data_IF_041545480232
#
_entry.id   IF_041545480232
#
_cell.length_a   1.000
_cell.length_b   1.000
_cell.length_c   1.000
_cell.angle_alpha   90.00
_cell.angle_beta   90.00
_cell.angle_gamma   90.00
#
_symmetry.space_group_name_H-M   'P 1'
#
loop_
_entity.id
_entity.type
_entity.pdbx_description
1 polymer ?
#
# COMPACT_ATOMS: atom_id res chain seq x y z
N UNK A 1 21.33 4.96 -4.41
CA UNK A 1 20.42 5.02 -5.21
C UNK A 1 18.91 6.04 -5.05
N UNK A 2 19.04 7.20 -4.68
CA UNK A 2 17.60 8.23 -4.42
C UNK A 2 16.57 7.71 -5.54
N UNK A 3 15.81 7.07 -4.79
CA UNK A 3 14.16 6.54 -5.54
C UNK A 3 13.70 8.05 -6.86
N UNK A 4 12.72 7.11 -7.85
CA UNK A 4 12.62 8.45 -8.38
C UNK A 4 11.69 9.56 -7.72
N UNK A 5 11.68 10.15 -8.34
CA UNK A 5 11.50 11.93 -7.42
C UNK A 5 9.70 11.64 -7.53
N UNK A 6 9.07 11.10 -5.90
CA UNK A 6 7.49 11.60 -6.12
C UNK A 6 6.80 12.55 -5.46
N UNK A 7 5.51 12.76 -5.10
CA UNK A 7 4.68 13.54 -4.76
C UNK A 7 4.44 12.97 -3.52
N UNK A 8 4.62 13.91 -2.53
CA UNK A 8 3.80 13.48 -0.87
C UNK A 8 1.93 14.46 -1.32
N UNK A 9 1.44 14.08 -0.88
CA UNK A 9 0.07 14.45 -0.86
C UNK A 9 -0.63 13.98 0.88
N UNK A 10 -0.86 15.33 1.21
CA UNK A 10 -2.19 14.95 2.34
C UNK A 10 -3.25 15.24 2.24
N UNK A 11 -4.79 14.48 2.58
CA UNK A 11 -5.51 14.74 2.23
C UNK A 11 -6.56 15.27 3.61
N UNK A 12 -7.56 16.30 4.15
CA UNK A 12 -8.32 15.71 4.96
C UNK A 12 -9.76 15.80 4.73
N UNK A 13 -10.45 14.73 5.16
CA UNK A 13 -11.49 14.26 4.39
C UNK A 13 -12.28 14.99 5.50
N UNK A 14 -13.67 15.41 5.53
CA UNK A 14 -14.62 16.45 6.18
C UNK A 14 -15.33 15.24 7.10
N UNK A 15 -15.31 14.74 8.53
CA UNK A 15 -16.25 13.45 8.89
C UNK A 15 -15.39 12.27 8.55
N UNK A 16 -14.53 12.00 7.99
CA UNK A 16 -13.73 11.10 8.37
C UNK A 16 -13.65 10.08 9.49
N UNK A 17 -13.57 8.93 9.60
CA UNK A 17 -13.35 8.26 11.05
C UNK A 17 -11.86 8.20 11.39
N UNK A 18 -11.84 8.33 12.83
CA UNK A 18 -10.43 8.40 13.25
C UNK A 18 -10.24 6.97 13.98
N UNK A 19 -9.05 6.22 13.39
CA UNK A 19 -8.39 5.47 13.88
C UNK A 19 -7.96 5.36 15.49
N UNK A 20 -8.10 3.90 15.93
CA UNK A 20 -8.27 4.09 17.20
C UNK A 20 -9.31 4.53 18.36
N UNK A 21 -10.10 5.75 18.00
CA UNK A 21 -11.01 6.36 18.32
C UNK A 21 -12.99 5.30 18.08
N UNK A 22 -12.97 5.80 16.79
CA UNK A 22 -13.98 4.96 15.65
C UNK A 22 -14.03 3.46 15.60
N UNK A 23 -15.58 2.86 15.10
CA UNK A 23 -15.32 1.25 15.22
C UNK A 23 -14.01 1.01 13.96
N UNK A 24 -13.30 0.00 14.61
CA UNK A 24 -12.71 -0.58 12.98
C UNK A 24 -13.55 -1.12 11.81
N UNK A 25 -14.56 -1.15 11.92
CA UNK A 25 -15.68 -1.71 10.80
C UNK A 25 -15.45 -0.54 9.89
N UNK A 26 -15.90 0.55 10.78
CA UNK A 26 -16.26 1.73 10.07
C UNK A 26 -15.15 2.44 9.30
N UNK A 27 -13.72 2.27 10.01
CA UNK A 27 -12.90 2.97 10.07
C UNK A 27 -12.57 1.94 8.20
N UNK A 28 -12.71 0.74 8.09
CA UNK A 28 -12.38 -0.06 7.09
C UNK A 28 -13.03 -0.13 6.44
N UNK A 29 -14.35 0.34 6.71
CA UNK A 29 -15.55 0.45 4.99
C UNK A 29 -15.09 1.91 4.55
N UNK A 30 -15.11 2.82 5.31
CA UNK A 30 -14.41 4.51 4.58
C UNK A 30 -13.45 4.61 4.01
N UNK A 31 -12.23 3.59 4.60
CA UNK A 31 -11.08 3.06 3.80
C UNK A 31 -11.07 2.52 2.71
N UNK A 32 -12.23 1.39 2.11
CA UNK A 32 -12.60 0.62 0.97
C UNK A 32 -13.49 1.21 0.34
N UNK A 33 -14.07 2.55 0.50
CA UNK A 33 -14.57 2.64 -0.47
C UNK A 33 -14.02 3.74 -1.30
N UNK A 34 -13.00 4.41 -0.35
CA UNK A 34 -12.51 5.87 -1.29
C UNK A 34 -10.75 5.23 -1.73
N UNK A 35 -10.60 4.02 -1.83
CA UNK A 35 -8.93 3.76 -1.55
C UNK A 35 -9.36 2.27 -2.10
N UNK A 36 -9.11 1.87 -3.13
CA UNK A 36 -8.23 0.88 -3.92
C UNK A 36 -6.64 0.63 -4.61
N UNK A 37 -6.86 -0.63 -4.75
CA UNK A 37 -5.67 -1.15 -5.06
C UNK A 37 -5.76 -2.30 -6.18
N UNK A 38 -6.82 -2.08 -6.82
CA UNK A 38 -7.43 -2.55 -7.82
C UNK A 38 -7.29 -2.24 -9.25
N UNK A 39 -6.88 -3.26 -9.85
CA UNK A 39 -6.00 -2.06 -11.95
C UNK A 39 -7.49 -2.02 -12.47
N UNK A 40 -7.32 -0.86 -12.58
CA UNK A 40 -8.73 -0.03 -13.23
C UNK A 40 -8.80 -0.63 -14.34
N UNK A 41 -9.87 -0.27 -15.19
CA UNK A 41 -10.66 -1.33 -16.21
C UNK A 41 -9.58 -0.78 -17.58
N UNK A 42 -8.84 -1.50 -18.22
CA UNK A 42 -8.37 -1.33 -19.05
C UNK A 42 -9.21 -0.41 -20.41
N UNK A 43 -10.58 -1.12 -20.56
CA UNK A 43 -11.56 -0.92 -21.87
C UNK A 43 -12.16 0.87 -21.47
N UNK A 44 -13.29 1.15 -22.29
CA UNK A 44 -13.98 2.23 -22.36
C UNK A 44 -14.34 3.03 -21.35
N UNK A 45 -13.98 2.77 -19.92
CA UNK A 45 -14.14 3.04 -18.83
C UNK A 45 -13.25 3.98 -18.31
N UNK A 46 -12.06 3.61 -18.28
CA UNK A 46 -10.49 4.47 -17.52
C UNK A 46 -9.40 4.11 -18.30
N UNK A 47 -9.04 4.21 -19.57
CA UNK A 47 -8.22 3.94 -20.16
C UNK A 47 -6.76 4.58 -19.52
N UNK A 48 -6.51 5.61 -19.35
CA UNK A 48 -5.60 6.30 -18.91
C UNK A 48 -5.38 6.39 -17.57
N UNK A 49 -6.42 6.02 -16.91
CA UNK A 49 -5.71 5.63 -15.19
C UNK A 49 -5.21 4.34 -15.23
N UNK A 50 -5.46 3.18 -16.02
CA UNK A 50 -5.23 1.70 -16.09
C UNK A 50 -3.50 2.25 -16.68
N UNK A 51 -3.50 2.86 -17.83
CA UNK A 51 -1.97 2.85 -18.19
C UNK A 51 -1.24 3.62 -17.08
N UNK A 52 -1.43 4.74 -16.49
CA UNK A 52 -0.69 5.22 -15.84
C UNK A 52 -0.53 4.47 -14.34
N UNK A 53 -1.63 3.87 -13.90
CA UNK A 53 -1.29 3.00 -12.73
C UNK A 53 -0.19 1.68 -12.92
N UNK A 54 -0.26 1.07 -14.11
CA UNK A 54 0.31 0.06 -14.80
C UNK A 54 1.61 0.67 -14.96
N UNK A 55 1.92 1.29 -15.77
CA UNK A 55 3.51 1.92 -15.71
C UNK A 55 4.15 2.27 -14.51
N UNK A 56 3.55 3.10 -13.00
CA UNK A 56 4.39 3.85 -12.53
C UNK A 56 3.72 3.06 -11.00
N UNK A 57 2.70 3.00 -10.71
CA UNK A 57 2.73 2.27 -9.33
C UNK A 57 2.84 0.90 -9.48
N UNK A 58 3.33 -0.04 -10.54
CA UNK A 58 3.35 -1.33 -10.49
C UNK A 58 5.01 -1.53 -9.72
N UNK A 59 4.76 -2.14 -8.72
CA UNK A 59 6.60 -2.55 -8.47
C UNK A 59 7.10 -3.79 -8.73
N UNK A 60 8.41 -2.98 -9.45
CA UNK A 60 9.03 -3.55 -9.72
C UNK A 60 10.72 -4.24 -9.10
N UNK A 61 10.65 -6.02 -8.91
CA UNK A 61 11.18 -6.40 -7.70
C UNK A 61 12.93 -5.98 -8.64
N UNK A 62 13.71 -5.55 -8.03
CA UNK A 62 15.12 -5.24 -8.17
C UNK A 62 16.18 -6.01 -6.86
N UNK A 63 17.41 -6.04 -7.21
CA UNK A 63 18.70 -6.39 -6.00
C UNK A 63 18.48 -6.04 -5.04
N UNK A 64 17.86 -4.40 -4.87
CA UNK A 64 17.66 -3.56 -4.01
C UNK A 64 16.44 -4.28 -3.31
N UNK A 65 15.42 -4.78 -3.26
CA UNK A 65 14.49 -5.37 -2.91
C UNK A 65 14.83 -6.53 -1.22
N UNK A 66 15.78 -6.97 -2.23
CA UNK A 66 16.21 -8.43 -1.10
C UNK A 66 17.47 -8.03 -0.33
N UNK A 67 17.29 -8.02 0.92
CA UNK A 67 18.66 -8.43 1.45
C UNK A 67 19.16 -9.88 2.27
N UNK A 68 20.63 -10.01 2.20
CA UNK A 68 20.76 -11.15 2.86
C UNK A 68 21.07 -10.48 3.62
N UNK A 69 20.11 -11.91 5.14
CA UNK A 69 20.73 -11.82 6.44
C UNK A 69 20.89 -12.33 6.99
N UNK A 70 22.00 -12.74 7.77
CA UNK A 70 22.69 -13.72 8.62
C UNK A 70 22.10 -14.11 9.64
N UNK A 71 21.02 -15.29 10.24
CA UNK A 71 20.73 -15.76 11.55
C UNK A 71 21.86 -17.05 11.77
N UNK A 72 21.50 -17.78 11.01
CA UNK A 72 22.15 -19.29 11.46
C UNK A 72 23.05 -19.44 10.22
N UNK A 73 22.35 -19.31 9.07
CA UNK A 73 22.33 -19.83 7.83
C UNK A 73 22.60 -18.01 7.04
N UNK A 74 22.88 -17.63 5.87
CA UNK A 74 22.38 -16.44 5.03
C UNK A 74 21.19 -17.04 4.57
N UNK A 75 19.99 -16.39 4.64
CA UNK A 75 18.66 -16.41 4.38
C UNK A 75 18.55 -15.34 3.52
N UNK A 76 18.16 -15.02 2.35
CA UNK A 76 17.47 -13.90 1.25
C UNK A 76 15.74 -13.55 1.73
N UNK A 77 15.68 -12.38 2.38
CA UNK A 77 14.57 -11.37 2.81
C UNK A 77 14.28 -10.70 1.94
N UNK A 78 12.71 -10.39 1.72
CA UNK A 78 12.60 -8.57 1.57
C UNK A 78 12.56 -7.46 2.45
N UNK A 79 13.35 -6.44 2.51
CA UNK A 79 14.00 -5.53 2.87
C UNK A 79 12.32 -5.17 3.35
N UNK A 80 12.63 -4.26 4.75
CA UNK A 80 11.20 -4.27 5.52
C UNK A 80 9.98 -4.88 5.22
N UNK A 81 10.15 -6.24 4.79
CA UNK A 81 9.08 -7.11 4.71
C UNK A 81 7.65 -6.97 3.74
N UNK A 82 8.49 -5.57 2.63
CA UNK A 82 7.85 -5.52 1.14
C UNK A 82 8.36 -5.81 0.42
N UNK A 83 7.78 -6.52 -1.20
CA UNK A 83 6.04 -5.78 -0.92
C UNK A 83 5.70 -7.19 -0.04
N UNK A 84 4.11 -6.67 0.69
CA UNK A 84 3.90 -7.72 1.46
C UNK A 84 2.81 -8.54 0.76
N UNK A 85 2.15 -9.96 0.88
CA UNK A 85 1.45 -10.58 0.32
C UNK A 85 0.21 -9.30 -0.14
N UNK A 86 -0.71 -10.08 -0.91
CA UNK A 86 -2.19 -9.43 -1.45
C UNK A 86 -2.93 -10.50 0.08
N UNK A 87 -3.46 -9.26 0.71
CA UNK A 87 -4.70 -9.89 1.95
C UNK A 87 -5.97 -9.53 1.19
N UNK A 88 -6.94 -10.74 1.78
CA UNK A 88 -8.17 -10.83 1.05
C UNK A 88 -9.20 -9.76 1.84
N UNK A 89 -8.97 -9.22 2.93
CA UNK A 89 -9.19 -8.44 3.85
C UNK A 89 -8.19 -7.33 4.31
N UNK A 90 -8.75 -5.83 4.46
CA UNK A 90 -7.76 -5.01 5.07
C UNK A 90 -7.58 -5.38 6.75
N UNK A 91 -6.68 -5.23 7.00
CA UNK A 91 -6.04 -4.89 8.15
C UNK A 91 -5.47 -4.17 8.75
N UNK A 92 -6.12 -3.06 9.84
CA UNK A 92 -5.88 -2.16 10.55
C UNK A 92 -5.22 -2.47 12.12
N UNK A 93 -3.69 -2.07 12.27
CA UNK A 93 -2.67 -2.46 13.85
C UNK A 93 -3.55 -1.57 14.49
N UNK A 94 -3.54 -2.04 15.31
CA UNK A 94 -3.77 -1.44 16.70
C UNK A 94 -2.60 0.01 17.01
N UNK A 95 -3.04 1.21 16.68
CA UNK A 95 -2.09 2.21 17.19
C UNK A 95 -2.02 2.06 18.58
N UNK A 96 -0.86 2.21 19.07
CA UNK A 96 -0.23 1.97 20.56
C UNK A 96 -0.92 3.42 20.46
N UNK A 97 -1.91 3.86 21.65
CA UNK A 97 -1.86 5.70 21.97
C UNK A 97 -0.99 5.71 23.18
N UNK A 98 -0.34 6.73 22.67
CA UNK A 98 0.86 7.50 23.65
C UNK A 98 0.38 8.07 24.46
#
# INVERSE_FOLDING_TARGET
MHGAPHYHILLWIENAPVVSFDRPEEVCSFIQDRITCHIPDSSNKSPDLNFLVTKYQMHKCSKYCKRNIKVKTYVSRFRFDFPRPVGDSICINDVEIA
#
